data_IF_960191381497
#
_entry.id   IF_960191381497
#
_cell.length_a   1.000
_cell.length_b   1.000
_cell.length_c   1.000
_cell.angle_alpha   90.00
_cell.angle_beta   90.00
_cell.angle_gamma   90.00
#
_symmetry.space_group_name_H-M   'P 1'
#
loop_
_entity.id
_entity.type
_entity.pdbx_description
1 polymer ?
#
# COMPACT_ATOMS: atom_id res chain seq x y z
N UNK A 1 0.21 21.76 15.00
CA UNK A 1 -0.25 20.97 14.06
C UNK A 1 0.49 20.00 14.50
N UNK A 2 -0.89 19.29 14.14
CA UNK A 2 -1.38 18.02 14.06
C UNK A 2 -0.55 16.80 13.63
N UNK A 3 0.35 16.58 14.35
CA UNK A 3 1.09 15.35 14.43
C UNK A 3 0.15 14.61 13.65
N UNK A 4 -0.69 13.98 14.69
CA UNK A 4 -1.94 12.83 14.78
C UNK A 4 -2.16 12.79 13.40
N UNK A 5 -2.30 13.80 12.73
CA UNK A 5 -3.20 14.51 11.44
C UNK A 5 -2.40 13.40 9.96
N UNK A 6 -1.00 13.93 10.14
CA UNK A 6 0.50 13.74 9.56
C UNK A 6 -0.05 12.26 9.60
N UNK A 7 0.34 11.40 10.66
CA UNK A 7 0.31 9.86 10.79
C UNK A 7 -0.93 9.24 10.27
N UNK A 8 -1.63 9.77 10.73
CA UNK A 8 -3.27 9.11 9.90
C UNK A 8 -3.27 9.06 8.31
N UNK A 9 -2.55 10.24 7.72
CA UNK A 9 -2.61 10.44 6.44
C UNK A 9 -1.64 9.68 5.83
N UNK A 10 -0.46 9.66 6.48
CA UNK A 10 0.66 8.29 6.12
C UNK A 10 -0.29 7.02 6.16
N UNK A 11 -0.51 6.89 6.75
CA UNK A 11 -0.82 5.43 7.45
C UNK A 11 -1.78 4.96 6.18
N UNK A 12 -2.75 6.29 5.56
CA UNK A 12 -3.96 5.55 4.66
C UNK A 12 -3.13 5.65 3.39
N UNK A 13 -2.12 6.20 3.20
CA UNK A 13 -1.87 6.42 1.61
C UNK A 13 -0.43 5.90 1.04
N UNK A 14 0.22 4.89 2.45
CA UNK A 14 1.54 4.48 2.29
C UNK A 14 1.77 3.24 1.29
N UNK A 15 0.82 2.99 1.56
CA UNK A 15 0.92 1.90 0.17
C UNK A 15 0.50 2.04 -1.48
N UNK A 16 -0.63 3.21 -1.13
CA UNK A 16 -1.05 4.35 -2.29
C UNK A 16 0.25 4.57 -3.09
N UNK A 17 1.47 5.33 -1.99
CA UNK A 17 2.31 5.97 -2.33
C UNK A 17 3.41 4.82 -2.72
N UNK A 18 3.47 3.77 -2.78
CA UNK A 18 4.29 2.89 -2.97
C UNK A 18 4.08 2.33 -4.35
N UNK A 19 2.51 1.70 -4.33
CA UNK A 19 2.48 1.68 -5.63
C UNK A 19 2.29 2.40 -7.06
N UNK A 20 2.72 3.56 -6.46
CA UNK A 20 3.15 4.67 -7.44
C UNK A 20 4.51 4.88 -7.42
N UNK A 21 5.51 4.96 -6.40
CA UNK A 21 7.03 5.09 -6.57
C UNK A 21 7.18 4.69 -5.38
N UNK A 22 8.20 3.48 -5.10
CA UNK A 22 9.22 3.28 -4.15
C UNK A 22 9.96 4.64 -3.46
N UNK A 23 10.24 5.60 -4.31
CA UNK A 23 11.68 6.53 -4.42
C UNK A 23 10.21 7.86 -3.41
N UNK A 24 9.44 8.23 -3.78
CA UNK A 24 8.70 8.85 -3.21
C UNK A 24 8.18 8.24 -1.78
N UNK A 25 7.69 6.54 -1.43
CA UNK A 25 7.43 6.04 -0.43
C UNK A 25 8.95 6.54 0.66
N UNK A 26 10.18 6.02 0.10
CA UNK A 26 11.27 6.47 1.21
C UNK A 26 11.62 7.98 1.32
N UNK A 27 10.92 8.79 0.79
CA UNK A 27 11.56 10.52 0.93
C UNK A 27 10.53 10.83 2.13
N UNK A 28 8.99 9.96 2.07
CA UNK A 28 8.02 10.57 3.18
C UNK A 28 8.56 9.76 4.35
N UNK A 29 8.76 8.65 3.84
CA UNK A 29 9.18 7.81 4.94
C UNK A 29 10.30 8.56 6.22
N UNK A 30 11.41 8.84 5.58
CA UNK A 30 11.97 9.77 6.20
C UNK A 30 11.77 11.02 6.40
N UNK A 31 11.11 12.21 5.79
CA UNK A 31 10.10 12.96 6.13
C UNK A 31 8.94 13.07 7.70
N UNK A 32 8.78 11.49 7.75
CA UNK A 32 7.75 10.88 8.76
C UNK A 32 8.67 11.24 10.31
N UNK A 33 10.00 10.41 9.96
CA UNK A 33 11.15 10.23 10.91
C UNK A 33 11.71 11.38 11.52
N UNK A 34 11.69 12.16 10.56
CA UNK A 34 12.16 14.36 10.34
C UNK A 34 10.89 14.98 11.31
N UNK A 35 9.85 14.25 11.80
CA UNK A 35 8.55 14.94 11.74
C UNK A 35 8.31 16.25 10.79
N UNK A 36 8.01 15.92 9.44
CA UNK A 36 7.59 16.93 8.60
C UNK A 36 6.16 16.95 9.16
N UNK A 37 5.98 18.16 8.80
CA UNK A 37 5.19 19.12 8.37
C UNK A 37 3.81 18.51 7.85
N UNK A 38 2.58 18.33 7.87
CA UNK A 38 1.21 18.20 7.37
C UNK A 38 1.52 18.11 5.54
N UNK A 39 1.73 19.92 5.19
CA UNK A 39 1.66 20.23 4.04
C UNK A 39 2.74 19.60 3.07
N UNK A 40 4.00 19.24 3.91
CA UNK A 40 5.23 18.59 3.47
C UNK A 40 4.58 17.34 2.70
N UNK A 41 4.29 16.51 3.56
CA UNK A 41 3.77 14.92 3.90
C UNK A 41 2.78 14.95 2.15
N UNK A 42 1.72 15.60 2.42
CA UNK A 42 0.41 15.91 2.05
C UNK A 42 1.34 16.38 0.11
N UNK A 43 2.36 17.26 0.25
CA UNK A 43 2.33 17.73 -1.57
C UNK A 43 3.33 16.41 -1.67
N UNK A 44 4.39 15.75 -1.07
CA UNK A 44 4.89 14.72 -1.61
C UNK A 44 4.18 13.55 -2.07
N UNK A 45 3.05 13.14 -1.37
CA UNK A 45 1.87 12.17 -1.44
C UNK A 45 1.39 12.61 -2.91
N UNK A 46 0.77 13.82 -2.92
CA UNK A 46 0.21 14.11 -3.86
C UNK A 46 1.57 14.16 -5.54
N UNK A 47 2.62 14.67 -5.09
CA UNK A 47 3.42 14.41 -6.29
C UNK A 47 3.77 13.06 -6.77
N UNK A 48 3.51 12.11 -5.49
CA UNK A 48 3.53 10.38 -6.10
C UNK A 48 2.50 10.16 -6.56
N UNK A 49 1.50 10.24 -6.37
CA UNK A 49 0.29 9.83 -6.98
C UNK A 49 0.05 10.71 -8.41
N UNK A 50 0.59 11.39 -8.56
CA UNK A 50 0.30 12.11 -10.41
C UNK A 50 1.41 11.35 -11.32
N UNK A 51 2.66 10.46 -10.51
CA UNK A 51 3.04 9.44 -11.43
C UNK A 51 2.05 8.38 -11.82
N UNK A 52 2.39 7.98 -12.93
CA UNK A 52 1.80 6.52 -13.71
C UNK A 52 2.33 5.62 -12.80
N UNK A 53 1.77 4.27 -12.50
CA UNK A 53 2.36 3.63 -12.03
C UNK A 53 2.76 2.90 -12.61
N UNK A 54 4.39 1.97 -12.44
CA UNK A 54 4.71 1.15 -13.31
C UNK A 54 4.50 -0.80 -12.61
N UNK A 55 4.29 -1.51 -13.34
CA UNK A 55 4.22 -3.28 -13.15
C UNK A 55 5.22 -3.22 -12.01
N UNK A 56 6.47 -2.59 -12.38
CA UNK A 56 7.57 -2.93 -10.99
C UNK A 56 7.09 -2.08 -9.86
N UNK A 57 6.61 -1.04 -9.84
CA UNK A 57 5.87 -0.58 -7.98
C UNK A 57 4.54 -1.47 -7.85
N UNK A 58 3.85 -1.56 -9.24
CA UNK A 58 2.42 -2.11 -8.53
C UNK A 58 2.66 -3.55 -7.62
N UNK A 59 3.28 -4.34 -8.35
CA UNK A 59 3.70 -5.66 -8.05
C UNK A 59 4.55 -5.51 -7.25
N UNK A 60 5.71 -4.93 -6.28
CA UNK A 60 6.47 -3.98 -5.03
C UNK A 60 5.51 -4.05 -3.99
N UNK A 61 4.43 -3.02 -4.54
CA UNK A 61 3.24 -2.77 -3.12
C UNK A 61 2.16 -4.10 -2.66
N UNK A 62 1.65 -4.60 -4.06
CA UNK A 62 1.21 -6.03 -3.27
C UNK A 62 1.96 -6.76 -2.95
N UNK A 63 2.85 -7.04 -2.93
CA UNK A 63 4.23 -8.15 -2.31
C UNK A 63 4.31 -7.54 -0.96
N UNK A 64 4.05 -6.43 -0.54
CA UNK A 64 4.49 -5.88 0.65
C UNK A 64 3.22 -5.83 1.55
N UNK A 65 1.76 -5.87 0.91
CA UNK A 65 0.59 -6.22 1.81
C UNK A 65 0.59 -7.58 1.43
N UNK A 66 0.63 -8.55 0.98
CA UNK A 66 1.11 -9.70 1.02
C UNK A 66 1.58 -10.55 1.99
N UNK A 67 2.65 -9.76 2.56
CA UNK A 67 3.81 -10.47 3.59
C UNK A 67 2.57 -10.04 4.79
N UNK A 68 1.37 -9.50 5.02
CA UNK A 68 0.84 -9.77 6.09
C UNK A 68 -0.48 -11.38 6.31
N UNK A 69 -0.43 -11.79 4.96
CA UNK A 69 -0.70 -13.16 4.99
C UNK A 69 -0.19 -14.61 5.32
N UNK A 70 1.08 -14.66 4.63
CA UNK A 70 2.23 -15.59 4.49
C UNK A 70 2.16 -16.25 4.88
N UNK A 71 1.63 -15.98 6.38
CA UNK A 71 1.97 -17.00 7.74
C UNK A 71 0.38 -17.68 8.21
N UNK A 72 -0.42 -17.26 7.80
CA UNK A 72 -2.21 -17.85 7.60
C UNK A 72 -2.69 -17.79 6.80
N UNK A 73 -1.95 -17.31 5.62
CA UNK A 73 -3.26 -18.26 4.38
C UNK A 73 -3.40 -19.43 3.86
N UNK A 74 -4.19 -20.08 3.40
CA UNK A 74 -4.24 -21.08 3.17
C UNK A 74 -3.86 -21.70 1.96
N UNK A 75 -3.29 -22.68 2.00
CA UNK A 75 -2.42 -23.24 0.53
C UNK A 75 -3.26 -22.88 -0.60
N UNK A 76 -4.42 -23.07 -0.61
CA UNK A 76 -5.39 -22.77 -1.71
C UNK A 76 -5.20 -20.82 -2.06
N UNK A 77 -5.51 -19.97 -0.65
CA UNK A 77 -4.80 -18.72 -1.20
C UNK A 77 -3.51 -18.34 -1.71
N UNK A 78 -2.81 -19.14 -1.17
CA UNK A 78 -1.14 -18.85 -1.52
C UNK A 78 -1.06 -18.77 -3.13
N UNK A 79 -1.95 -20.34 -3.26
CA UNK A 79 -1.95 -20.62 -4.93
C UNK A 79 -2.23 -19.39 -5.83
N UNK A 80 -3.64 -19.23 -5.30
CA UNK A 80 -3.85 -17.81 -5.94
C UNK A 80 -3.41 -16.75 -5.81
N UNK A 81 -2.75 -16.12 -4.76
CA UNK A 81 -1.78 -15.06 -4.63
C UNK A 81 -1.11 -15.60 -6.05
N UNK A 82 -0.24 -16.66 -5.92
CA UNK A 82 1.27 -16.87 -7.13
C UNK A 82 0.60 -16.85 -8.40
N UNK A 83 -0.50 -17.03 -8.50
CA UNK A 83 -1.10 -16.78 -10.14
C UNK A 83 -1.40 -15.79 -10.64
N UNK A 84 -2.58 -14.85 -9.22
CA UNK A 84 -2.44 -13.47 -9.81
C UNK A 84 -1.28 -12.31 -9.69
N UNK A 85 -0.41 -12.47 -8.82
CA UNK A 85 0.83 -11.64 -8.97
C UNK A 85 1.56 -11.90 -10.78
N UNK A 86 1.50 -13.16 -11.09
CA UNK A 86 2.39 -13.12 -12.71
C UNK A 86 1.22 -12.81 -13.52
N UNK A 87 0.16 -12.77 -13.69
CA UNK A 87 -0.65 -12.12 -14.77
C UNK A 87 -1.18 -11.09 -14.88
N UNK A 88 -0.27 -9.73 -14.14
CA UNK A 88 -0.30 -8.86 -14.31
C UNK A 88 -1.34 -7.54 -13.99
N UNK A 89 -2.72 -8.93 -13.59
CA UNK A 89 -3.79 -8.13 -13.43
C UNK A 89 -4.04 -7.72 -11.70
N UNK A 90 -3.70 -6.45 -11.84
CA UNK A 90 -3.07 -5.62 -10.13
C UNK A 90 -4.55 -5.76 -10.14
N UNK A 91 -5.43 -5.14 -10.30
CA UNK A 91 -6.94 -5.10 -10.13
C UNK A 91 -7.61 -5.77 -9.17
N UNK A 92 -7.49 -7.07 -9.90
CA UNK A 92 -8.08 -8.29 -9.25
C UNK A 92 -7.30 -9.18 -8.17
N UNK A 93 -5.63 -8.55 -8.40
CA UNK A 93 -4.72 -8.66 -6.84
C UNK A 93 -4.93 -8.20 -5.82
N UNK A 94 -5.22 -6.47 -6.10
CA UNK A 94 -5.97 -5.63 -5.26
C UNK A 94 -7.47 -6.19 -4.55
N UNK A 95 -7.79 -6.79 -5.68
CA UNK A 95 -9.59 -7.36 -4.44
C UNK A 95 -9.16 -8.21 -3.98
N UNK A 96 -8.10 -9.11 -4.10
CA UNK A 96 -7.87 -10.76 -3.70
C UNK A 96 -7.58 -10.19 -2.20
N UNK A 97 -6.59 -9.64 -2.16
CA UNK A 97 -5.26 -8.97 -1.09
C UNK A 97 -7.03 -8.19 -0.29
N UNK A 98 -7.91 -7.59 -0.66
CA UNK A 98 -9.00 -6.88 0.44
C UNK A 98 -9.51 -7.72 1.16
N UNK A 99 -9.88 -9.07 -0.09
CA UNK A 99 -10.70 -10.07 0.55
C UNK A 99 -10.01 -10.86 1.67
N UNK A 100 -8.70 -10.87 1.60
CA UNK A 100 -7.97 -11.80 2.53
C UNK A 100 -7.69 -10.27 3.72
N UNK A 101 -7.70 -9.22 3.84
CA UNK A 101 -7.45 -8.62 4.72
C UNK A 101 -9.15 -8.64 5.74
N UNK A 102 -10.42 -8.62 4.73
CA UNK A 102 -11.65 -8.45 5.50
C UNK A 102 -11.25 -10.11 6.09
N UNK A 103 -11.47 -11.00 5.42
CA UNK A 103 -11.26 -12.09 6.25
C UNK A 103 -10.43 -12.54 7.41
N UNK A 104 -9.01 -11.99 7.31
CA UNK A 104 -8.52 -12.17 8.88
C UNK A 104 -8.26 -10.86 9.39
N UNK A 105 -9.26 -9.91 9.06
CA UNK A 105 -8.76 -8.55 10.11
C UNK A 105 -8.12 -7.76 10.17
N UNK A 106 -7.34 -7.92 9.19
CA UNK A 106 -5.98 -6.48 9.07
C UNK A 106 -6.83 -5.65 8.59
N UNK A 107 -7.06 -4.83 9.92
CA UNK A 107 -7.89 -3.42 9.86
C UNK A 107 -6.91 -2.77 9.55
N UNK A 108 -5.52 -2.51 9.32
CA UNK A 108 -4.74 -1.97 8.62
C UNK A 108 -4.44 -1.93 7.31
N UNK A 109 -4.73 -2.94 6.71
CA UNK A 109 -4.48 -3.06 5.51
C UNK A 109 -6.28 -2.29 4.93
N UNK A 110 -7.39 -2.65 5.53
CA UNK A 110 -8.54 -2.09 5.13
C UNK A 110 -8.54 -0.83 5.49
N UNK A 111 -7.56 -0.17 6.51
CA UNK A 111 -7.97 1.43 5.80
C UNK A 111 -6.51 2.09 4.97
N UNK A 112 -6.49 1.75 4.12
CA UNK A 112 -5.42 1.62 3.12
C UNK A 112 -6.18 2.10 1.77
N UNK A 113 -5.99 3.46 1.06
CA UNK A 113 -6.81 3.66 0.10
C UNK A 113 -6.47 3.31 -1.27
N UNK A 114 -5.31 2.41 -1.18
CA UNK A 114 -5.04 1.12 -2.51
C UNK A 114 -5.62 0.24 -2.43
N UNK A 115 -6.35 -0.20 -1.66
CA UNK A 115 -7.37 -1.33 -1.73
C UNK A 115 -9.09 -1.17 -1.59
N UNK A 116 -8.81 0.85 -1.49
CA UNK A 116 -10.69 1.15 -1.64
C UNK A 116 -11.05 1.39 -3.18
N UNK A 117 -10.36 0.93 -4.21
CA UNK A 117 -10.52 1.41 -5.65
C UNK A 117 -11.09 0.19 -6.24
#
# INVERSE_FOLDING_TARGET
>A
MDQKKTEILWREEKYNVMFHSQNYYNAIRQAMKDKGAYEEISALIEQALNLTPTEGSMRNACQHMWGYFKKVATEEEKKQYEQLIQTTSFSELLTFLRQLAEKYGVTYLLESRVLER
#
